data_IF_362031233163
#
_entry.id   IF_362031233163
#
_cell.length_a   1.000
_cell.length_b   1.000
_cell.length_c   1.000
_cell.angle_alpha   90.00
_cell.angle_beta   90.00
_cell.angle_gamma   90.00
#
_symmetry.space_group_name_H-M   'P 1'
#
loop_
_entity.id
_entity.type
_entity.pdbx_description
1 polymer ?
#
# COMPACT_ATOMS: atom_id res chain seq x y z
N UNK A 1 -1.06 -22.03 -9.08
CA UNK A 1 -0.44 -20.63 -8.51
C UNK A 1 -0.77 -19.44 -7.95
N UNK A 2 -0.31 -19.63 -6.74
CA UNK A 2 -1.51 -18.37 -6.02
C UNK A 2 -0.64 -17.17 -6.34
N UNK A 3 -1.65 -16.13 -6.98
CA UNK A 3 -0.94 -14.41 -6.59
C UNK A 3 -1.66 -13.69 -6.10
N UNK A 4 -0.69 -12.93 -5.53
CA UNK A 4 -1.30 -11.49 -5.02
C UNK A 4 -1.26 -10.50 -5.28
N UNK A 5 -1.99 -9.74 -5.32
CA UNK A 5 -1.92 -8.10 -5.98
C UNK A 5 -2.03 -7.33 -4.69
N UNK A 6 -1.62 -6.65 -4.95
CA UNK A 6 -1.38 -5.31 -3.62
C UNK A 6 -2.00 -3.97 -5.01
N UNK A 7 -2.94 -3.60 -4.23
CA UNK A 7 -3.02 -1.99 -4.94
C UNK A 7 -3.09 -1.12 -3.61
N UNK A 8 -2.17 -0.19 -3.21
CA UNK A 8 -2.48 0.69 -2.49
C UNK A 8 -1.83 1.93 -2.54
N UNK A 9 -2.36 3.24 -1.80
CA UNK A 9 -1.64 4.31 -1.63
C UNK A 9 -1.32 4.48 -0.32
N UNK A 10 -1.09 6.25 -0.10
CA UNK A 10 -0.40 6.09 1.27
C UNK A 10 -0.87 5.87 2.20
N UNK A 11 -2.92 5.96 1.97
CA UNK A 11 -3.73 5.81 3.44
C UNK A 11 -4.11 4.51 3.31
N UNK A 12 -4.25 3.53 2.22
CA UNK A 12 -5.26 2.21 2.05
C UNK A 12 -4.52 1.67 1.14
N UNK A 13 -4.97 0.19 1.05
CA UNK A 13 -4.22 -0.93 0.62
C UNK A 13 -5.28 -1.67 0.56
N UNK A 14 -5.85 -2.25 -0.99
CA UNK A 14 -6.53 -3.15 -1.29
C UNK A 14 -5.49 -5.11 -1.58
N UNK A 15 -6.13 -5.92 -1.02
CA UNK A 15 -5.07 -7.08 -1.65
C UNK A 15 -6.24 -7.91 -2.10
N UNK A 16 -5.57 -8.81 -3.28
CA UNK A 16 -6.60 -9.50 -4.58
C UNK A 16 -5.66 -10.51 -4.59
N UNK A 17 -6.34 -11.69 -4.42
CA UNK A 17 -6.33 -13.40 -5.22
C UNK A 17 -6.14 -13.74 -6.48
N UNK A 18 -5.61 -14.37 -6.72
CA UNK A 18 -5.52 -14.74 -7.88
C UNK A 18 -4.77 -16.27 -8.14
N UNK A 19 -5.57 -17.16 -8.77
CA UNK A 19 -4.82 -18.58 -8.87
C UNK A 19 -4.23 -18.71 -9.56
N UNK A 20 -4.19 -18.74 -11.03
CA UNK A 20 -3.14 -19.33 -11.90
C UNK A 20 -3.35 -18.27 -13.45
N UNK A 21 -4.68 -17.34 -13.57
CA UNK A 21 -4.80 -16.44 -14.78
C UNK A 21 -5.30 -15.33 -14.26
N UNK A 22 -4.71 -14.02 -14.43
CA UNK A 22 -5.40 -12.49 -14.14
C UNK A 22 -6.53 -12.80 -15.05
N UNK A 23 -7.46 -13.54 -14.49
CA UNK A 23 -8.90 -13.37 -15.58
C UNK A 23 -10.14 -12.80 -14.53
N UNK A 24 -9.33 -13.10 -12.82
CA UNK A 24 -10.16 -13.19 -11.89
C UNK A 24 -9.28 -12.51 -10.55
N UNK A 25 -9.81 -11.39 -10.11
CA UNK A 25 -9.09 -11.31 -8.96
C UNK A 25 -10.47 -11.23 -8.03
N UNK A 26 -9.93 -11.19 -7.14
CA UNK A 26 -10.98 -11.64 -6.04
C UNK A 26 -10.39 -10.56 -4.60
N UNK A 27 -10.97 -9.55 -3.79
CA UNK A 27 -10.40 -9.00 -2.97
C UNK A 27 -10.58 -9.78 -1.80
N UNK A 28 -9.67 -9.75 -1.14
CA UNK A 28 -9.80 -10.86 0.38
C UNK A 28 -9.49 -10.34 1.05
N UNK A 29 -8.75 -8.89 0.97
CA UNK A 29 -8.34 -7.66 2.18
C UNK A 29 -8.27 -6.84 1.98
N UNK A 30 -8.34 -5.29 3.06
CA UNK A 30 -8.47 -4.22 2.66
C UNK A 30 -7.55 -3.71 4.00
N UNK A 31 -7.11 -2.94 4.10
CA UNK A 31 -6.35 -1.85 4.94
C UNK A 31 -6.56 -0.12 4.59
N UNK A 32 -6.58 0.12 6.01
CA UNK A 32 -6.38 1.59 6.13
C UNK A 32 -5.40 2.44 6.98
N UNK A 33 -4.77 3.17 6.28
CA UNK A 33 -3.80 3.69 7.64
C UNK A 33 -4.55 4.77 8.78
N UNK A 34 -4.89 4.51 9.65
CA UNK A 34 -5.63 5.35 10.85
C UNK A 34 -5.25 6.25 11.15
N UNK A 35 -3.40 6.13 11.10
CA UNK A 35 -2.87 7.53 11.41
C UNK A 35 -3.21 9.01 10.28
N UNK A 36 -2.77 8.38 9.07
CA UNK A 36 -2.70 8.91 8.15
C UNK A 36 -4.63 9.78 8.08
N UNK A 37 -5.40 9.00 8.36
CA UNK A 37 -6.52 9.52 8.78
C UNK A 37 -6.84 10.56 9.93
N UNK A 38 -6.47 9.64 10.73
CA UNK A 38 -6.48 10.80 11.81
C UNK A 38 -5.75 11.96 12.01
N UNK A 39 -4.75 12.17 11.01
CA UNK A 39 -4.25 13.56 10.90
C UNK A 39 -4.93 14.40 10.10
N UNK A 40 -5.60 13.37 9.45
CA UNK A 40 -6.47 14.56 7.95
C UNK A 40 -7.46 15.27 8.84
N UNK A 41 -8.31 14.11 9.76
CA UNK A 41 -9.60 14.47 10.14
C UNK A 41 -9.41 15.54 11.75
N UNK A 42 -9.02 14.69 12.76
CA UNK A 42 -8.51 15.18 14.13
C UNK A 42 -8.01 16.68 13.76
N UNK A 43 -6.54 16.20 13.32
CA UNK A 43 -5.95 17.45 13.76
C UNK A 43 -6.44 18.73 12.84
N UNK A 44 -7.18 18.84 11.59
CA UNK A 44 -7.70 19.80 11.13
C UNK A 44 -8.78 20.30 12.51
N UNK A 45 -9.61 19.42 12.69
CA UNK A 45 -10.39 20.14 13.58
C UNK A 45 -10.00 20.16 15.21
N UNK A 46 -8.71 19.47 15.81
CA UNK A 46 -8.42 20.11 16.76
C UNK A 46 -7.51 20.84 16.61
N UNK A 47 -6.53 20.60 16.24
CA UNK A 47 -5.84 21.51 16.42
C UNK A 47 -5.61 22.67 16.25
N UNK A 48 -6.18 22.51 16.01
CA UNK A 48 -6.52 23.42 15.61
C UNK A 48 -5.30 23.65 16.55
N UNK A 49 -4.85 23.67 16.49
CA UNK A 49 -3.91 24.20 17.11
C UNK A 49 -3.24 23.14 17.18
N UNK A 50 -3.03 23.36 17.64
CA UNK A 50 -1.79 22.94 18.18
C UNK A 50 -0.93 22.65 17.37
N UNK A 51 -0.71 22.83 16.63
CA UNK A 51 -0.18 21.78 16.81
C UNK A 51 0.26 22.28 15.47
N UNK A 52 -0.26 22.65 15.37
CA UNK A 52 0.15 22.92 14.56
C UNK A 52 1.33 23.78 14.39
N UNK A 53 0.91 24.42 14.20
CA UNK A 53 1.42 24.64 14.48
C UNK A 53 2.35 24.76 14.44
N UNK A 54 2.81 24.63 14.69
CA UNK A 54 3.24 24.69 14.40
C UNK A 54 4.13 23.96 14.01
N UNK A 55 4.41 24.60 13.94
CA UNK A 55 5.19 24.56 13.34
C UNK A 55 5.19 24.20 12.33
N UNK A 56 5.68 24.32 12.26
CA UNK A 56 4.94 24.42 11.63
C UNK A 56 6.33 24.33 11.22
N UNK A 57 6.79 24.52 10.94
CA UNK A 57 7.89 24.53 9.50
C UNK A 57 7.13 23.67 8.98
N UNK A 58 7.60 23.66 7.82
CA UNK A 58 7.28 22.90 6.85
C UNK A 58 8.23 21.31 6.99
N UNK A 59 9.11 21.41 7.31
CA UNK A 59 9.89 20.17 6.81
C UNK A 59 9.67 19.40 8.00
N UNK A 60 9.35 19.57 9.17
CA UNK A 60 8.51 18.89 10.17
C UNK A 60 7.04 18.10 9.51
N UNK A 61 6.54 19.04 8.95
CA UNK A 61 5.37 17.96 8.70
C UNK A 61 5.42 17.41 7.50
N UNK A 62 6.69 17.91 6.52
CA UNK A 62 6.76 16.49 5.41
C UNK A 62 7.62 15.43 6.13
N UNK A 63 8.24 15.92 7.14
CA UNK A 63 9.00 14.56 7.45
C UNK A 63 7.93 13.56 8.39
N UNK A 64 7.27 13.79 9.05
CA UNK A 64 6.03 13.32 9.62
C UNK A 64 4.86 12.53 8.59
N UNK A 65 4.86 13.23 7.62
CA UNK A 65 4.04 12.47 6.57
C UNK A 65 5.24 11.37 6.04
N UNK A 66 5.98 11.71 5.33
CA UNK A 66 6.87 10.42 5.41
C UNK A 66 7.11 9.15 5.72
N UNK A 67 6.99 9.87 6.95
CA UNK A 67 7.33 9.07 8.23
C UNK A 67 6.07 8.09 8.01
N UNK A 68 4.96 8.55 8.34
CA UNK A 68 4.10 7.65 8.14
C UNK A 68 3.64 6.96 6.97
N UNK A 69 3.62 7.48 5.63
CA UNK A 69 4.03 6.36 5.07
C UNK A 69 4.75 5.36 4.70
N UNK A 70 5.64 5.33 5.45
CA UNK A 70 7.07 4.13 5.30
C UNK A 70 6.31 3.14 6.78
N UNK A 71 5.70 3.76 7.55
CA UNK A 71 5.27 2.91 8.58
C UNK A 71 4.16 2.26 8.15
N UNK A 72 3.25 2.62 7.26
CA UNK A 72 2.20 1.86 6.14
C UNK A 72 3.06 0.92 5.64
N UNK A 73 4.08 1.23 4.69
CA UNK A 73 4.57 0.40 3.78
C UNK A 73 5.44 -0.37 4.99
N UNK A 74 5.82 -0.10 5.94
CA UNK A 74 6.29 -1.12 6.31
C UNK A 74 5.17 -2.57 7.14
N UNK A 75 4.10 -1.61 7.24
CA UNK A 75 2.72 -2.72 7.89
C UNK A 75 2.70 -3.67 7.09
N UNK A 76 2.45 -3.26 5.69
CA UNK A 76 1.83 -3.94 4.29
C UNK A 76 3.34 -5.13 4.41
N UNK A 77 4.20 -4.78 4.56
CA UNK A 77 5.82 -5.89 4.13
C UNK A 77 5.38 -6.92 5.26
N UNK A 78 5.00 -6.43 6.58
CA UNK A 78 5.26 -6.89 7.90
C UNK A 78 3.89 -8.40 7.19
N UNK A 79 2.89 -7.48 6.67
CA UNK A 79 1.93 -9.08 6.81
C UNK A 79 1.84 -9.55 5.47
N UNK A 80 2.46 -9.08 4.51
CA UNK A 80 2.58 -9.83 3.22
C UNK A 80 3.73 -10.94 3.84
N UNK A 81 4.46 -10.88 4.62
CA UNK A 81 5.67 -11.87 4.81
C UNK A 81 5.24 -12.83 5.59
N UNK A 82 3.88 -12.46 6.47
CA UNK A 82 3.16 -13.51 7.56
C UNK A 82 2.67 -14.22 6.48
N UNK A 83 2.12 -14.08 5.35
CA UNK A 83 1.20 -14.95 4.51
C UNK A 83 1.74 -15.29 3.32
N UNK A 84 3.45 -15.01 3.16
CA UNK A 84 4.34 -15.77 2.76
C UNK A 84 4.93 -16.84 3.53
N UNK A 85 5.07 -16.45 4.68
CA UNK A 85 5.27 -17.88 6.07
C UNK A 85 4.16 -18.94 6.14
N UNK A 86 3.19 -18.42 5.58
CA UNK A 86 1.64 -19.66 5.99
C UNK A 86 1.64 -19.94 4.12
N UNK A 87 2.07 -19.73 3.31
CA UNK A 87 2.35 -20.14 1.95
C UNK A 87 1.08 -20.05 1.24
N UNK A 88 0.72 -18.55 1.47
CA UNK A 88 -1.11 -18.01 0.72
C UNK A 88 -0.61 -17.38 -0.62
N UNK A 89 0.77 -17.51 -1.07
CA UNK A 89 0.89 -17.04 -2.58
C UNK A 89 2.33 -17.56 -2.95
N UNK A 90 2.30 -17.43 -4.15
CA UNK A 90 4.05 -17.42 -4.67
C UNK A 90 4.34 -16.65 -5.79
N UNK A 91 3.41 -15.48 -5.97
CA UNK A 91 3.65 -14.42 -6.69
C UNK A 91 3.26 -13.49 -6.31
N UNK A 92 3.68 -12.06 -6.31
CA UNK A 92 3.26 -10.60 -5.27
C UNK A 92 3.44 -9.72 -7.31
N UNK A 93 2.19 -8.75 -7.22
CA UNK A 93 2.63 -8.08 -8.52
C UNK A 93 1.80 -6.47 -7.61
N UNK A 94 2.86 -5.45 -7.47
CA UNK A 94 2.56 -4.75 -6.65
C UNK A 94 2.03 -3.68 -7.76
N UNK A 95 1.02 -2.45 -7.04
CA UNK A 95 0.44 -1.37 -7.82
C UNK A 95 0.07 -0.59 -6.84
N UNK A 96 0.90 0.54 -6.80
CA UNK A 96 0.73 1.89 -6.10
C UNK A 96 1.10 2.90 -7.25
N UNK A 97 1.22 4.44 -6.46
CA UNK A 97 1.64 5.09 -7.33
C UNK A 97 3.30 5.32 -7.00
N UNK A 98 3.83 6.13 -7.95
CA UNK A 98 5.69 5.99 -7.87
C UNK A 98 6.01 6.19 -6.41
N UNK A 99 5.69 6.91 -5.67
CA UNK A 99 6.55 7.18 -4.26
C UNK A 99 5.90 6.40 -3.47
N UNK A 100 4.79 5.58 -3.54
CA UNK A 100 4.48 4.25 -2.48
C UNK A 100 4.84 3.59 -2.68
N UNK A 101 4.98 3.27 -4.17
CA UNK A 101 5.82 1.89 -4.73
C UNK A 101 7.10 1.59 -4.40
N UNK A 102 7.69 2.65 -4.46
CA UNK A 102 9.53 2.72 -4.14
C UNK A 102 8.97 2.49 -2.40
N UNK A 103 8.47 3.17 -1.51
CA UNK A 103 8.37 3.18 -0.57
C UNK A 103 8.09 1.45 -0.12
N UNK A 104 7.00 0.95 -0.77
CA UNK A 104 6.90 -0.62 -0.39
C UNK A 104 7.33 -1.17 -1.19
N UNK A 105 8.38 -1.24 -1.95
CA UNK A 105 9.33 -2.26 -2.22
C UNK A 105 10.36 -2.35 -1.27
N UNK A 106 10.95 -0.84 -0.86
CA UNK A 106 12.48 -1.28 0.36
C UNK A 106 11.61 -2.29 1.43
N UNK A 107 9.97 -2.21 1.53
CA UNK A 107 9.85 -2.51 2.95
C UNK A 107 9.92 -4.25 2.63
N UNK A 108 9.56 -4.62 1.46
CA UNK A 108 9.66 -5.89 1.60
C UNK A 108 10.79 -6.78 1.49
N UNK A 109 11.20 -7.68 2.56
CA UNK A 109 12.42 -8.81 2.84
C UNK A 109 12.75 -9.48 1.49
N UNK A 110 14.22 -9.39 0.74
CA UNK A 110 14.48 -10.14 -0.19
C UNK A 110 13.92 -11.07 -0.63
N UNK A 111 13.50 -12.52 0.04
CA UNK A 111 12.55 -12.91 -0.57
C UNK A 111 11.49 -12.87 -0.79
N UNK A 112 10.79 -11.66 -0.11
CA UNK A 112 9.57 -11.67 -1.15
C UNK A 112 9.45 -10.73 -2.34
N UNK A 113 10.64 -9.59 -2.19
CA UNK A 113 11.15 -9.10 -3.25
C UNK A 113 11.27 -9.87 -4.63
N UNK A 114 11.69 -11.01 -4.36
CA UNK A 114 11.53 -12.24 -5.40
C UNK A 114 10.57 -12.82 -5.93
N UNK A 115 9.63 -12.54 -5.58
CA UNK A 115 8.37 -12.76 -6.06
C UNK A 115 7.58 -12.22 -6.64
N UNK A 116 8.16 -10.56 -6.83
CA UNK A 116 7.43 -9.77 -7.53
C UNK A 116 7.78 -9.75 -8.86
N UNK A 117 6.52 -10.31 -9.79
CA UNK A 117 6.33 -10.45 -10.81
C UNK A 117 6.23 -9.45 -11.05
N UNK A 118 5.86 -8.47 -11.05
CA UNK A 118 5.09 -7.25 -12.02
C UNK A 118 4.87 -5.97 -11.09
N UNK A 119 5.27 -4.58 -11.80
CA UNK A 119 4.72 -3.27 -10.78
C UNK A 119 4.23 -2.31 -11.72
N UNK A 120 3.17 -1.83 -11.40
CA UNK A 120 2.68 -0.85 -12.11
C UNK A 120 2.49 0.37 -11.31
N UNK A 121 2.77 1.23 -11.82
CA UNK A 121 3.29 3.00 -11.14
C UNK A 121 1.66 4.00 -11.21
N UNK A 122 0.80 2.97 -10.61
CA UNK A 122 -0.78 3.73 -10.65
C UNK A 122 -1.28 3.57 -9.46
N UNK A 123 -2.10 4.68 -9.52
CA UNK A 123 -3.16 4.56 -7.98
C UNK A 123 -4.09 4.07 -8.64
N UNK A 124 -4.80 3.13 -8.14
CA UNK A 124 -5.70 2.30 -8.75
C UNK A 124 -6.66 1.74 -7.76
N UNK A 125 -6.31 2.69 -6.45
CA UNK A 125 -6.94 2.15 -5.38
C UNK A 125 -8.69 2.44 -5.24
N UNK A 126 -9.09 2.79 -6.13
CA UNK A 126 -10.52 3.47 -6.05
C UNK A 126 -10.85 2.60 -7.67
N UNK A 127 -9.96 2.05 -8.26
CA UNK A 127 -10.61 1.47 -9.53
C UNK A 127 -11.27 0.27 -9.62
N UNK A 128 -12.18 -0.40 -10.44
CA UNK A 128 -12.63 -1.80 -10.22
C UNK A 128 -12.02 -2.57 -10.48
N UNK A 129 -12.19 -4.07 -10.36
CA UNK A 129 -11.20 -4.86 -10.77
C UNK A 129 -11.28 -4.92 -12.17
N UNK A 130 -11.78 -4.72 -13.04
CA UNK A 130 -11.68 -4.75 -14.51
C UNK A 130 -10.72 -3.95 -14.85
N UNK A 131 -10.92 -2.70 -14.28
CA UNK A 131 -9.77 -2.26 -14.71
C UNK A 131 -7.82 -2.33 -13.85
N UNK A 132 -8.16 -2.58 -12.88
CA UNK A 132 -7.05 -3.37 -12.55
C UNK A 132 -6.59 -4.68 -13.03
N UNK A 133 -7.58 -5.42 -13.34
CA UNK A 133 -7.17 -6.81 -14.36
C UNK A 133 -6.52 -6.38 -15.83
N UNK A 134 -6.92 -5.16 -16.63
CA UNK A 134 -6.19 -4.55 -17.51
C UNK A 134 -5.32 -3.86 -17.78
N UNK A 135 -5.03 -3.23 -16.36
CA UNK A 135 -3.56 -2.84 -16.18
C UNK A 135 -2.47 -3.95 -15.54
N UNK A 136 -2.99 -4.91 -15.30
CA UNK A 136 -1.62 -6.39 -15.13
C UNK A 136 -2.20 -7.02 -16.49
N UNK A 137 -3.00 -6.73 -17.88
CA UNK A 137 -2.56 -7.57 -18.62
C UNK A 137 -1.93 -6.91 -19.95
N UNK A 138 -1.70 -5.84 -19.53
CA UNK A 138 -1.42 -4.72 -20.76
C UNK A 138 0.21 -4.62 -20.80
#
# INVERSE_FOLDING_TARGET
METRVIVADNARARIFSSHSIINQLEEVEGFVHPEARSSNSELVGDSSGKSVDQHGSLDPATSATDHEEQAFARLLGRHLKALHNEQHFEQLILIASPRFLGMLRKALPGPLEQLVTQTIDKDLTTADVDTIIDYIKR
#
